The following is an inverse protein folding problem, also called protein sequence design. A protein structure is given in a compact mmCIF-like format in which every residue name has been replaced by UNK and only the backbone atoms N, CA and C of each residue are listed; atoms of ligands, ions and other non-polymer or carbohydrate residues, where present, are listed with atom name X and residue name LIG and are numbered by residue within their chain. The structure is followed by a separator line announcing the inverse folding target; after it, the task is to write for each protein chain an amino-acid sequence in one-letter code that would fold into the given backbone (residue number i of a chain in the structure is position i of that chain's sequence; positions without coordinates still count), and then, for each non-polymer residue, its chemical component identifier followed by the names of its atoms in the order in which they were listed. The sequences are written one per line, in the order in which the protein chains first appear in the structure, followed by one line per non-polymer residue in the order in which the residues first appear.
data_IF_420077185909
#
_entry.id   IF_420077185909
#
_cell.length_a   1.000
_cell.length_b   1.000
_cell.length_c   1.000
_cell.angle_alpha   90.00
_cell.angle_beta   90.00
_cell.angle_gamma   90.00
#
_symmetry.space_group_name_H-M   'P 1'
#
loop_
_entity.id
_entity.type
_entity.pdbx_description
1 polymer ?
#
# COMPACT_ATOMS: atom_id res chain seq x y z
N UNK A 1 -11.77 24.40 8.92
CA UNK A 1 -10.43 24.99 8.33
C UNK A 1 -9.61 24.35 9.63
N UNK A 2 -8.92 23.55 9.39
CA UNK A 2 -7.63 22.69 9.71
C UNK A 2 -6.68 23.55 10.03
N UNK A 3 -6.50 24.06 11.45
CA UNK A 3 -4.87 24.87 11.46
C UNK A 3 -3.38 23.89 12.76
N UNK A 4 -2.64 23.74 12.03
CA UNK A 4 -1.37 23.17 12.32
C UNK A 4 -0.95 24.66 13.81
N UNK A 5 -0.38 24.17 14.77
CA UNK A 5 0.05 25.12 15.56
C UNK A 5 1.63 24.64 16.22
N UNK A 6 2.90 25.35 16.89
CA UNK A 6 3.52 24.74 17.18
C UNK A 6 3.34 24.98 19.08
N UNK A 7 3.72 23.65 19.66
CA UNK A 7 3.28 23.99 21.38
C UNK A 7 4.55 23.87 21.79
N UNK A 8 5.80 24.42 21.27
CA UNK A 8 7.07 24.14 21.89
C UNK A 8 7.96 25.89 21.91
N UNK A 9 8.08 26.90 22.63
CA UNK A 9 7.95 28.63 22.25
C UNK A 9 10.12 27.88 21.86
N UNK A 10 10.26 26.87 22.10
CA UNK A 10 12.06 27.03 21.74
C UNK A 10 12.26 26.62 20.21
N UNK A 11 11.62 26.48 19.14
CA UNK A 11 11.51 26.01 17.78
C UNK A 11 11.50 28.00 16.98
N UNK A 12 12.97 27.88 17.17
CA UNK A 12 12.93 29.45 16.53
C UNK A 12 13.10 29.07 15.04
N UNK A 13 11.37 29.33 14.69
CA UNK A 13 10.94 29.23 13.32
C UNK A 13 10.89 30.67 12.72
N UNK A 14 11.77 30.87 11.68
CA UNK A 14 11.58 32.09 11.00
C UNK A 14 10.77 32.67 10.15
N UNK A 15 9.81 33.84 9.92
CA UNK A 15 8.80 34.17 9.54
C UNK A 15 8.94 34.53 7.86
N UNK A 16 8.13 33.36 7.32
CA UNK A 16 8.05 33.34 6.09
C UNK A 16 9.10 31.36 5.27
N UNK A 17 9.91 31.15 6.35
CA UNK A 17 10.13 29.94 6.22
C UNK A 17 8.49 28.58 6.02
N UNK A 18 9.11 28.23 4.87
CA UNK A 18 8.55 26.54 4.16
C UNK A 18 8.61 26.19 4.81
N UNK A 19 7.83 24.89 6.05
CA UNK A 19 7.80 24.00 6.32
C UNK A 19 7.08 22.52 5.98
N UNK A 20 8.28 21.22 5.88
CA UNK A 20 7.12 20.28 5.31
C UNK A 20 7.28 19.18 7.01
N UNK A 21 5.71 18.84 6.81
CA UNK A 21 5.40 18.24 8.23
C UNK A 21 4.97 16.99 8.02
N UNK A 22 5.13 15.60 8.72
CA UNK A 22 4.95 14.86 8.42
C UNK A 22 4.02 14.32 9.42
N UNK A 23 2.89 13.88 9.36
CA UNK A 23 1.87 13.46 10.14
C UNK A 23 1.42 12.30 9.85
N UNK A 24 2.02 11.30 11.52
CA UNK A 24 0.99 10.12 11.45
C UNK A 24 -0.20 9.75 11.65
N UNK A 25 -0.84 9.24 10.60
CA UNK A 25 -2.27 8.86 10.65
C UNK A 25 -2.64 8.07 11.72
N UNK A 26 -3.84 8.10 12.27
CA UNK A 26 -4.40 7.13 13.28
C UNK A 26 -4.99 5.18 12.39
N UNK A 27 -4.10 4.41 13.27
CA UNK A 27 -3.90 3.43 12.43
C UNK A 27 -5.28 2.43 12.12
N UNK A 28 -5.68 2.23 10.61
CA UNK A 28 -6.81 2.15 10.33
C UNK A 28 -7.15 0.24 10.55
N UNK A 29 -8.13 0.05 10.86
CA UNK A 29 -8.49 -1.73 10.52
C UNK A 29 -8.81 -1.73 9.88
N UNK A 30 -8.67 -3.26 9.13
CA UNK A 30 -9.46 -4.02 7.64
C UNK A 30 -8.61 -3.41 6.37
N UNK A 31 -7.44 -2.86 6.63
CA UNK A 31 -6.35 -2.40 5.28
C UNK A 31 -5.70 -3.80 5.36
N UNK A 32 -4.99 -3.50 4.25
CA UNK A 32 -3.86 -4.44 3.89
C UNK A 32 -2.80 -4.05 2.92
N UNK A 33 -1.35 -3.69 3.56
CA UNK A 33 -0.30 -2.75 3.08
C UNK A 33 -0.16 -4.08 1.83
N UNK A 34 -0.37 -2.88 0.59
CA UNK A 34 0.77 -3.96 -0.70
C UNK A 34 1.57 -3.00 -1.42
N UNK A 35 3.13 -3.53 -1.90
CA UNK A 35 3.58 -2.97 -2.50
C UNK A 35 2.90 -2.01 -3.93
N UNK A 36 3.33 -0.59 -4.29
CA UNK A 36 2.42 -0.15 -5.19
C UNK A 36 2.37 -0.99 -6.60
N UNK A 37 3.68 -2.01 -6.87
CA UNK A 37 3.86 -2.51 -8.08
C UNK A 37 3.00 -3.87 -7.59
N UNK A 38 2.26 -4.29 -6.97
CA UNK A 38 0.75 -5.64 -6.33
C UNK A 38 -0.32 -5.18 -7.21
N UNK A 39 -0.50 -3.89 -7.37
CA UNK A 39 -1.73 -2.69 -7.88
C UNK A 39 -1.78 -3.08 -9.68
N UNK A 40 -2.45 -3.70 -10.24
CA UNK A 40 -2.81 -3.75 -11.54
C UNK A 40 -4.19 -2.11 -11.96
N UNK A 41 -3.33 -1.68 -13.28
CA UNK A 41 -4.33 -0.29 -13.52
C UNK A 41 -4.91 0.14 -11.92
N UNK A 42 -6.13 0.35 -11.85
CA UNK A 42 -6.39 1.67 -11.10
C UNK A 42 -6.69 1.08 -9.77
N UNK A 43 -7.02 -0.04 -9.75
CA UNK A 43 -7.46 -0.91 -8.25
C UNK A 43 -7.80 -2.62 -8.45
N UNK A 44 -7.11 -3.63 -9.12
CA UNK A 44 -6.92 -4.80 -9.26
C UNK A 44 -5.96 -5.31 -8.63
N UNK A 45 -5.74 -6.04 -7.74
CA UNK A 45 -4.83 -7.55 -7.53
C UNK A 45 -5.21 -8.42 -7.82
N UNK A 46 -4.27 -9.61 -7.93
CA UNK A 46 -4.07 -10.80 -8.51
C UNK A 46 -3.68 -11.64 -7.17
N UNK A 47 -4.23 -12.23 -6.35
CA UNK A 47 -4.56 -13.09 -5.28
C UNK A 47 -3.97 -14.69 -6.32
N UNK A 48 -3.09 -15.53 -5.50
CA UNK A 48 -2.66 -16.44 -5.60
C UNK A 48 -3.55 -17.51 -5.16
N UNK A 49 -4.50 -18.77 -5.74
CA UNK A 49 -5.44 -19.69 -4.96
C UNK A 49 -5.13 -20.71 -5.97
N UNK A 50 -4.48 -21.89 -5.32
CA UNK A 50 -4.34 -23.52 -5.97
C UNK A 50 -3.18 -23.35 -7.24
N UNK A 51 -2.51 -22.15 -7.14
CA UNK A 51 -1.56 -22.18 -8.08
C UNK A 51 -1.83 -21.18 -9.37
N UNK A 52 -3.03 -20.62 -9.51
CA UNK A 52 -3.91 -19.65 -10.03
C UNK A 52 -4.05 -18.08 -9.76
N UNK A 53 -3.72 -17.44 -10.86
CA UNK A 53 -4.46 -16.19 -10.95
C UNK A 53 -5.72 -15.90 -10.44
N UNK A 54 -6.26 -15.42 -9.55
CA UNK A 54 -7.50 -14.86 -9.12
C UNK A 54 -7.22 -13.50 -9.13
N UNK A 55 -8.47 -12.76 -10.35
CA UNK A 55 -8.37 -11.33 -10.09
C UNK A 55 -9.93 -11.10 -9.13
N UNK A 56 -8.81 -9.67 -7.95
CA UNK A 56 -9.90 -9.34 -7.01
C UNK A 56 -9.72 -7.59 -7.47
N UNK A 57 -10.72 -7.19 -7.19
CA UNK A 57 -11.34 -5.90 -7.13
C UNK A 57 -10.85 -5.31 -5.39
N UNK A 58 -10.48 -4.26 -5.61
CA UNK A 58 -9.61 -3.48 -4.15
C UNK A 58 -9.92 -2.26 -4.08
N UNK A 59 -10.05 -1.10 -2.88
CA UNK A 59 -10.45 0.11 -3.12
C UNK A 59 -9.14 0.61 -2.49
N UNK A 60 -8.29 1.63 -2.79
CA UNK A 60 -7.06 2.42 -2.18
C UNK A 60 -7.71 2.69 -1.19
N UNK A 61 -7.35 3.01 0.07
CA UNK A 61 -7.09 3.89 1.15
C UNK A 61 -6.24 4.72 1.33
N UNK A 62 -5.17 4.59 0.80
CA UNK A 62 -4.04 5.52 1.51
C UNK A 62 -3.23 5.08 0.87
N UNK A 63 -1.76 5.93 1.16
CA UNK A 63 -0.25 5.28 1.21
C UNK A 63 0.16 5.13 2.55
N UNK A 64 1.11 4.67 2.51
CA UNK A 64 1.77 3.49 3.52
C UNK A 64 3.41 3.90 3.67
N UNK A 65 4.25 5.01 4.53
CA UNK A 65 5.51 4.16 4.55
C UNK A 65 5.83 3.86 5.98
N UNK A 66 5.98 2.33 6.08
CA UNK A 66 6.50 1.34 6.34
C UNK A 66 8.31 1.75 6.95
N UNK A 67 8.79 2.85 6.63
CA UNK A 67 10.71 2.75 6.04
C UNK A 67 11.03 1.18 5.47
N UNK A 68 10.49 1.05 4.76
CA UNK A 68 10.99 0.09 3.66
C UNK A 68 10.84 0.56 2.38
N UNK A 69 12.18 -0.09 1.62
CA UNK A 69 11.97 0.34 0.39
C UNK A 69 10.96 0.05 -0.53
N UNK A 70 10.70 1.64 -1.52
CA UNK A 70 9.37 1.12 -2.75
C UNK A 70 8.32 1.98 -1.97
N UNK A 71 7.44 1.97 -2.74
CA UNK A 71 6.07 3.23 -2.19
C UNK A 71 5.17 1.50 -2.28
N UNK A 72 4.69 2.01 -0.50
CA UNK A 72 3.28 1.07 -0.31
C UNK A 72 1.99 1.51 -0.50
N UNK A 73 0.75 1.09 -0.51
CA UNK A 73 -0.11 1.09 -0.46
C UNK A 73 -1.43 0.91 0.16
N UNK A 74 -2.32 1.18 1.01
CA UNK A 74 -3.15 0.39 1.83
C UNK A 74 -4.14 0.09 0.83
N UNK A 75 -4.62 -0.78 0.68
CA UNK A 75 -5.99 -1.58 0.23
C UNK A 75 -7.29 -1.94 1.11
N UNK A 76 -7.94 -1.92 0.79
CA UNK A 76 -9.37 -2.77 1.50
C UNK A 76 -10.34 -3.20 0.13
N UNK A 77 -10.86 -4.62 0.38
CA UNK A 77 -11.88 -5.14 0.00
C UNK A 77 -12.38 -6.36 0.52
N UNK A 78 -13.79 -6.70 -0.06
CA UNK A 78 -14.44 -7.89 0.63
C UNK A 78 -13.91 -8.97 0.47
N UNK A 79 -13.55 -9.28 -1.06
CA UNK A 79 -13.08 -10.66 -1.40
C UNK A 79 -10.87 -10.62 -1.29
N UNK A 80 -10.30 -9.46 -0.44
CA UNK A 80 -9.08 -9.74 0.01
C UNK A 80 -8.92 -9.96 1.22
N UNK A 81 -8.25 -10.74 1.63
CA UNK A 81 -7.89 -10.55 2.99
C UNK A 81 -6.36 -10.93 3.83
N UNK A 82 -6.38 -10.76 5.17
CA UNK A 82 -4.97 -10.88 6.03
C UNK A 82 -4.61 -12.07 5.24
N UNK A 83 -3.17 -11.96 4.85
CA UNK A 83 -2.48 -13.71 4.72
C UNK A 83 -3.13 -14.12 3.54
N UNK A 84 -3.74 -13.48 2.27
CA UNK A 84 -3.78 -13.96 1.35
C UNK A 84 -2.78 -13.50 0.38
N UNK A 85 -2.15 -14.59 -0.05
CA UNK A 85 -0.91 -15.26 -1.07
C UNK A 85 -0.91 -14.01 -2.49
N UNK A 86 -0.57 -12.63 -2.35
CA UNK A 86 -0.85 -11.96 -3.30
C UNK A 86 0.79 -11.35 -4.82
N UNK A 87 0.40 -11.20 -5.91
CA UNK A 87 1.24 -10.76 -6.66
C UNK A 87 2.03 -9.38 -6.19
N UNK A 88 3.57 -9.73 -5.78
CA UNK A 88 4.18 -8.70 -5.42
C UNK A 88 4.79 -7.52 -6.20
N UNK A 89 4.46 -8.29 -7.82
CA UNK A 89 5.64 -8.01 -8.57
C UNK A 89 4.37 -8.19 -9.68
N UNK A 90 4.59 -6.80 -11.17
CA UNK A 90 3.32 -6.77 -12.30
C UNK A 90 4.12 -8.13 -12.97
N UNK A 91 3.55 -9.31 -13.63
CA UNK A 91 3.63 -10.27 -14.13
C UNK A 91 2.88 -9.76 -15.77
N UNK A 92 4.34 -9.80 -16.66
CA UNK A 92 3.43 -9.50 -17.82
C UNK A 92 2.77 -10.59 -18.44
N UNK A 93 1.27 -10.38 -19.08
CA UNK A 93 0.26 -11.07 -19.15
C UNK A 93 -0.43 -11.41 -18.62
N UNK A 94 -0.16 -11.42 -17.16
CA UNK A 94 -1.35 -11.45 -16.12
C UNK A 94 -2.91 -11.72 -16.76
N UNK A 95 -3.46 -12.97 -16.31
CA UNK A 95 -4.83 -12.67 -16.93
C UNK A 95 -5.59 -13.64 -15.65
N UNK A 96 -6.64 -13.83 -15.38
CA UNK A 96 -7.17 -14.40 -14.79
C UNK A 96 -7.06 -16.05 -14.98
N UNK A 97 -6.95 -16.90 -13.84
CA UNK A 97 -7.00 -18.32 -13.91
C UNK A 97 -5.61 -18.45 -14.47
N UNK A 98 -4.59 -17.75 -14.30
CA UNK A 98 -3.14 -18.18 -15.37
C UNK A 98 -2.57 -18.49 -14.07
N UNK A 99 -1.65 -20.19 -14.62
CA UNK A 99 -1.06 -20.67 -13.78
C UNK A 99 -0.23 -20.26 -13.45
N UNK A 100 0.54 -20.62 -12.09
CA UNK A 100 1.92 -19.41 -11.57
C UNK A 100 2.26 -19.94 -10.44
N UNK A 101 3.35 -20.01 -10.07
CA UNK A 101 4.25 -21.21 -9.19
C UNK A 101 5.08 -19.68 -8.85
N UNK A 102 5.54 -19.67 -7.16
CA UNK A 102 6.01 -19.13 -6.41
C UNK A 102 7.67 -19.19 -6.53
N UNK A 103 8.35 -17.97 -7.17
CA UNK A 103 9.47 -18.34 -6.80
C UNK A 103 9.97 -18.28 -5.51
N UNK A 104 11.37 -18.64 -5.10
CA UNK A 104 11.39 -18.42 -3.80
C UNK A 104 12.02 -17.01 -3.29
N UNK A 105 11.05 -16.58 -2.37
CA UNK A 105 11.88 -15.21 -1.92
C UNK A 105 13.20 -15.73 -1.57
N UNK A 106 14.31 -15.41 -2.03
CA UNK A 106 15.69 -14.80 -1.55
C UNK A 106 15.83 -14.20 -0.30
N UNK A 107 16.33 -14.68 0.47
CA UNK A 107 15.87 -13.73 2.32
C UNK A 107 17.51 -12.99 2.48
#
# INVERSE_FOLDING_TARGET
MRFFSFRDPAISVELGRTIALTIELPAKAQVIPLPATAIYGANTVYRVINNRLDHVAVQRVGEYDNGEQGSWVLVTGDAIKDGDAVLSHQLPGAVDGLKVASAPTDN
#
